data_IF_579762932146
#
_entry.id   IF_579762932146
#
_cell.length_a   1.000
_cell.length_b   1.000
_cell.length_c   1.000
_cell.angle_alpha   90.00
_cell.angle_beta   90.00
_cell.angle_gamma   90.00
#
_symmetry.space_group_name_H-M   'P 1'
#
loop_
_entity.id
_entity.type
_entity.pdbx_description
1 polymer ?
#
# COMPACT_ATOMS: atom_id res chain seq x y z
N UNK A 1 32.78 18.15 -1.96
CA UNK A 1 31.83 17.24 -1.66
C UNK A 1 32.06 16.45 -2.58
N UNK A 2 32.50 15.86 -3.48
CA UNK A 2 31.94 14.70 -3.76
C UNK A 2 33.25 13.61 -3.23
N UNK A 3 34.47 13.76 -2.68
CA UNK A 3 35.65 13.08 -1.77
C UNK A 3 34.24 12.27 -0.19
N UNK A 4 33.61 13.57 0.40
CA UNK A 4 32.84 13.01 1.46
C UNK A 4 31.66 12.04 1.04
N UNK A 5 31.08 12.44 -0.02
CA UNK A 5 30.05 11.78 -0.49
C UNK A 5 30.51 10.35 -0.82
N UNK A 6 31.35 10.05 -1.13
CA UNK A 6 31.71 8.95 -2.01
C UNK A 6 32.68 8.27 -0.65
N UNK A 7 33.08 8.84 0.17
CA UNK A 7 33.44 8.16 1.50
C UNK A 7 32.42 7.37 2.64
N UNK A 8 31.21 8.10 2.57
CA UNK A 8 29.96 7.67 2.87
C UNK A 8 29.12 6.94 2.63
N UNK A 9 29.13 7.10 1.21
CA UNK A 9 28.67 5.80 0.11
C UNK A 9 28.85 4.49 0.31
N UNK A 10 30.62 4.70 0.27
CA UNK A 10 31.42 3.78 0.64
C UNK A 10 31.02 2.71 1.61
N UNK A 11 31.03 3.73 2.94
CA UNK A 11 30.54 2.86 4.48
C UNK A 11 29.31 2.09 4.25
N UNK A 12 28.74 3.22 3.64
CA UNK A 12 27.21 2.32 3.36
C UNK A 12 27.22 0.57 2.84
N UNK A 13 27.87 0.93 1.84
CA UNK A 13 28.10 -0.27 1.09
C UNK A 13 28.74 -1.40 1.58
N UNK A 14 30.07 -1.29 2.67
CA UNK A 14 30.96 -1.82 3.23
C UNK A 14 30.16 -2.62 4.56
N UNK A 15 29.07 -1.89 5.00
CA UNK A 15 28.44 -2.21 6.61
C UNK A 15 27.66 -3.92 6.26
N UNK A 16 28.16 -4.94 6.93
CA UNK A 16 27.73 -6.43 7.29
C UNK A 16 25.61 -5.97 7.19
N UNK A 17 25.38 -5.68 8.61
CA UNK A 17 24.06 -5.21 8.87
C UNK A 17 23.42 -4.85 7.76
N UNK A 18 23.83 -3.75 6.51
CA UNK A 18 23.47 -2.74 5.57
C UNK A 18 22.69 -4.33 4.38
N UNK A 19 23.69 -5.36 4.17
CA UNK A 19 23.29 -6.64 3.47
C UNK A 19 22.48 -7.48 3.97
N UNK A 20 22.16 -7.18 5.55
CA UNK A 20 21.21 -8.49 6.29
C UNK A 20 20.18 -7.57 5.99
N UNK A 21 20.02 -6.54 6.07
CA UNK A 21 18.63 -5.70 5.69
C UNK A 21 18.06 -6.09 3.95
N UNK A 22 19.09 -6.10 3.29
CA UNK A 22 18.93 -6.05 1.99
C UNK A 22 18.20 -7.93 1.60
N UNK A 23 18.75 -8.18 2.42
CA UNK A 23 18.56 -9.84 2.48
C UNK A 23 16.98 -10.22 2.94
N UNK A 24 16.90 -9.61 3.95
CA UNK A 24 15.67 -9.55 5.19
C UNK A 24 14.61 -8.95 3.99
N UNK A 25 14.62 -7.79 2.98
CA UNK A 25 13.46 -7.49 1.97
C UNK A 25 12.95 -8.36 0.93
N UNK A 26 14.64 -9.21 -0.04
CA UNK A 26 14.31 -10.01 -1.00
C UNK A 26 13.44 -11.33 -0.04
N UNK A 27 14.00 -11.69 1.16
CA UNK A 27 13.04 -13.00 1.73
C UNK A 27 11.92 -12.74 1.89
N UNK A 28 11.21 -11.65 2.80
CA UNK A 28 9.84 -11.06 2.86
C UNK A 28 9.30 -11.09 1.65
N UNK A 29 9.39 -10.61 0.38
CA UNK A 29 9.02 -10.19 -0.68
C UNK A 29 8.75 -11.59 -1.40
N UNK A 30 9.88 -12.92 -1.54
CA UNK A 30 9.88 -14.05 -1.97
C UNK A 30 9.15 -14.79 -1.03
N UNK A 31 9.01 -14.53 -0.03
CA UNK A 31 7.93 -15.32 0.82
C UNK A 31 6.47 -14.84 0.41
N UNK A 32 6.35 -13.81 0.11
CA UNK A 32 4.51 -13.30 0.60
C UNK A 32 4.46 -13.39 -1.16
N UNK A 33 5.42 -12.85 -2.01
CA UNK A 33 4.89 -13.02 -2.96
C UNK A 33 5.14 -14.88 -3.66
N UNK A 34 5.25 -15.91 -2.58
CA UNK A 34 5.16 -17.43 -3.26
C UNK A 34 3.57 -17.74 -2.98
N UNK A 35 3.61 -16.73 -1.37
CA UNK A 35 2.17 -17.25 -0.44
C UNK A 35 1.01 -17.23 -1.82
N UNK A 36 1.35 -15.84 -2.01
CA UNK A 36 0.15 -14.86 -2.78
C UNK A 36 0.19 -15.32 -4.23
N UNK A 37 1.09 -16.02 -5.16
CA UNK A 37 0.99 -16.78 -6.23
C UNK A 37 0.17 -18.38 -5.86
N UNK A 38 0.48 -18.97 -5.07
CA UNK A 38 -0.20 -20.26 -4.38
C UNK A 38 -2.33 -19.73 -4.31
N UNK A 39 -2.50 -18.66 -3.69
CA UNK A 39 -3.47 -18.13 -3.00
C UNK A 39 -4.22 -17.60 -4.15
N UNK A 40 -3.81 -17.02 -5.14
CA UNK A 40 -4.32 -16.39 -6.10
C UNK A 40 -5.05 -16.81 -6.75
N UNK A 41 -4.98 -18.47 -7.34
CA UNK A 41 -5.60 -19.24 -7.79
C UNK A 41 -6.98 -19.13 -7.54
N UNK A 42 -6.96 -20.16 -6.42
CA UNK A 42 -8.06 -20.38 -5.25
C UNK A 42 -9.02 -19.45 -5.18
N UNK A 43 -8.33 -18.00 -5.45
CA UNK A 43 -9.53 -16.81 -5.13
C UNK A 43 -9.65 -15.89 -6.54
N UNK A 44 -9.51 -16.79 -7.52
CA UNK A 44 -10.05 -16.62 -8.91
C UNK A 44 -11.74 -16.49 -9.27
N UNK A 45 -12.12 -15.47 -10.30
CA UNK A 45 -13.36 -15.83 -10.33
C UNK A 45 -13.44 -16.78 -11.43
N UNK A 46 -12.86 -17.70 -11.46
CA UNK A 46 -12.78 -19.44 -12.20
C UNK A 46 -13.66 -19.98 -11.06
N UNK A 47 -12.17 -20.09 -10.41
CA UNK A 47 -12.02 -20.87 -8.98
C UNK A 47 -13.35 -20.77 -7.88
N UNK A 48 -14.05 -19.38 -7.72
CA UNK A 48 -15.03 -18.94 -7.39
C UNK A 48 -16.49 -19.62 -8.12
N UNK A 49 -16.81 -19.28 -9.08
CA UNK A 49 -17.55 -20.68 -9.75
C UNK A 49 -17.29 -21.89 -10.05
N UNK A 50 -16.36 -22.29 -10.23
CA UNK A 50 -16.71 -24.18 -9.98
C UNK A 50 -16.80 -23.70 -8.61
N UNK A 51 -16.43 -23.46 -7.78
CA UNK A 51 -17.21 -24.19 -6.46
C UNK A 51 -18.39 -24.00 -6.05
N UNK A 52 -18.65 -22.99 -6.61
CA UNK A 52 -20.11 -22.30 -6.72
C UNK A 52 -21.15 -23.24 -7.27
N UNK A 53 -20.67 -23.27 -8.66
CA UNK A 53 -21.16 -24.42 -9.61
C UNK A 53 -21.43 -26.04 -8.65
N UNK A 54 -20.42 -26.47 -8.11
CA UNK A 54 -20.48 -27.74 -7.48
C UNK A 54 -21.29 -27.99 -6.24
N UNK A 55 -21.26 -26.95 -5.49
CA UNK A 55 -22.21 -26.82 -4.15
C UNK A 55 -23.44 -26.30 -4.98
N UNK A 56 -23.76 -25.51 -6.13
CA UNK A 56 -25.42 -25.30 -6.82
C UNK A 56 -25.89 -26.60 -7.01
N UNK A 57 -25.02 -27.66 -7.95
CA UNK A 57 -25.31 -29.01 -8.21
C UNK A 57 -25.64 -29.99 -7.28
N UNK A 58 -25.24 -30.23 -6.48
CA UNK A 58 -25.57 -31.01 -4.96
C UNK A 58 -27.00 -29.92 -4.48
N UNK A 59 -26.92 -28.92 -4.27
CA UNK A 59 -28.28 -28.40 -3.64
C UNK A 59 -29.68 -28.41 -4.10
N UNK A 60 -29.07 -28.17 -5.98
CA UNK A 60 -30.19 -28.93 -7.08
C UNK A 60 -31.05 -30.10 -6.99
N UNK A 61 -29.97 -31.12 -6.76
CA UNK A 61 -29.93 -32.25 -6.98
C UNK A 61 -30.97 -32.94 -5.20
N UNK A 62 -30.41 -32.34 -4.15
CA UNK A 62 -31.14 -32.31 -2.86
C UNK A 62 -32.13 -32.38 -2.69
N UNK A 63 -32.78 -30.97 -3.76
CA UNK A 63 -34.20 -30.07 -4.08
C UNK A 63 -34.89 -31.37 -4.15
N UNK A 64 -34.38 -31.60 -5.68
CA UNK A 64 -35.10 -32.30 -6.89
C UNK A 64 -35.12 -33.91 -6.11
N UNK A 65 -34.78 -34.18 -5.51
CA UNK A 65 -34.97 -35.71 -4.54
C UNK A 65 -36.21 -35.42 -3.46
N UNK A 66 -36.20 -34.39 -2.90
CA UNK A 66 -37.49 -33.69 -1.84
C UNK A 66 -38.21 -33.63 -2.69
N UNK A 67 -38.65 -33.01 -3.66
CA UNK A 67 -39.29 -32.49 -4.70
C UNK A 67 -40.50 -33.80 -5.07
N UNK A 68 -39.65 -34.84 -5.46
CA UNK A 68 -39.95 -35.97 -6.24
C UNK A 68 -40.72 -37.22 -4.65
N UNK A 69 -39.98 -36.93 -3.39
CA UNK A 69 -40.87 -37.00 -2.45
C UNK A 69 -42.21 -36.72 -2.13
N UNK A 70 -42.59 -35.64 -2.27
CA UNK A 70 -43.89 -35.23 -2.21
C UNK A 70 -45.07 -35.82 -2.88
N UNK A 71 -45.94 -36.12 -1.97
CA UNK A 71 -46.55 -36.45 -2.72
C UNK A 71 -48.18 -35.77 -3.57
N UNK A 72 -48.27 -34.50 -3.01
CA UNK A 72 -49.16 -33.73 -3.31
C UNK A 72 -48.09 -32.30 -4.37
N UNK A 73 -48.63 -32.75 -5.68
CA UNK A 73 -48.10 -31.89 -6.39
C UNK A 73 -48.76 -30.58 -6.92
N UNK A 74 -49.86 -30.75 -6.33
CA UNK A 74 -50.88 -29.25 -6.48
C UNK A 74 -50.66 -28.96 -5.25
N UNK A 75 -50.16 -28.65 -3.99
CA UNK A 75 -50.11 -27.92 -3.34
C UNK A 75 -49.24 -26.31 -3.41
N UNK A 76 -49.76 -25.91 -2.55
CA UNK A 76 -48.53 -24.35 -3.03
C UNK A 76 -47.16 -24.57 -2.36
N UNK A 77 -46.99 -25.76 -1.48
CA UNK A 77 -45.46 -25.95 -1.15
C UNK A 77 -44.80 -26.48 -2.10
N UNK A 78 -45.12 -27.42 -3.19
CA UNK A 78 -44.57 -28.28 -3.93
C UNK A 78 -44.32 -27.04 -5.18
N UNK A 79 -45.53 -26.23 -5.51
CA UNK A 79 -45.25 -25.18 -6.64
C UNK A 79 -44.17 -24.26 -6.48
N UNK A 80 -43.90 -23.77 -5.35
CA UNK A 80 -42.70 -22.86 -4.34
C UNK A 80 -41.80 -23.73 -4.61
N UNK A 81 -41.32 -24.60 -4.39
CA UNK A 81 -40.21 -25.55 -4.48
C UNK A 81 -39.90 -25.54 -5.92
N UNK A 82 -40.62 -25.87 -6.48
CA UNK A 82 -40.39 -26.15 -8.06
C UNK A 82 -39.84 -25.02 -8.45
N UNK A 83 -40.66 -24.24 -8.40
CA UNK A 83 -40.42 -22.79 -9.14
C UNK A 83 -39.25 -22.39 -8.50
N UNK A 84 -38.82 -22.21 -7.03
CA UNK A 84 -37.42 -21.94 -6.25
C UNK A 84 -36.38 -23.06 -7.26
N UNK A 85 -36.28 -24.13 -7.23
CA UNK A 85 -35.45 -25.07 -8.41
C UNK A 85 -35.15 -24.86 -9.50
N UNK A 86 -36.59 -24.71 -10.44
CA UNK A 86 -36.59 -23.98 -11.59
C UNK A 86 -35.31 -22.67 -12.05
N UNK A 87 -36.11 -21.87 -11.14
CA UNK A 87 -35.12 -20.83 -10.71
C UNK A 87 -33.62 -20.99 -10.38
N UNK A 88 -33.17 -21.88 -9.68
CA UNK A 88 -31.69 -22.42 -9.53
C UNK A 88 -31.26 -22.81 -10.22
N UNK A 89 -31.46 -23.49 -11.35
CA UNK A 89 -31.10 -24.57 -12.43
C UNK A 89 -31.14 -23.44 -13.56
N UNK A 90 -31.81 -22.36 -13.65
CA UNK A 90 -31.15 -21.27 -15.00
C UNK A 90 -30.70 -20.70 -14.32
N UNK A 91 -29.80 -20.38 -13.12
CA UNK A 91 -28.67 -19.33 -12.66
C UNK A 91 -27.85 -20.60 -12.67
N UNK A 92 -27.94 -21.34 -12.43
CA UNK A 92 -26.62 -22.78 -12.80
C UNK A 92 -26.03 -22.74 -14.13
N UNK A 93 -27.33 -22.82 -14.86
CA UNK A 93 -26.89 -22.66 -16.41
C UNK A 93 -25.99 -21.91 -16.80
N UNK A 94 -26.40 -20.46 -16.35
CA UNK A 94 -25.95 -19.28 -16.17
C UNK A 94 -24.39 -19.04 -16.05
N UNK A 95 -24.06 -19.53 -14.47
CA UNK A 95 -22.99 -19.46 -13.94
C UNK A 95 -21.78 -20.20 -14.85
N UNK A 96 -22.19 -21.54 -15.33
CA UNK A 96 -21.76 -22.73 -16.21
C UNK A 96 -21.24 -21.79 -17.35
N UNK A 97 -22.10 -20.77 -18.28
CA UNK A 97 -22.13 -20.17 -19.44
C UNK A 97 -20.66 -19.08 -19.06
N UNK A 98 -20.82 -18.94 -17.67
CA UNK A 98 -19.88 -18.06 -17.54
C UNK A 98 -18.35 -18.39 -17.70
N UNK A 99 -18.64 -19.59 -16.51
CA UNK A 99 -17.11 -20.39 -16.66
C UNK A 99 -16.71 -20.53 -18.03
N UNK A 100 -17.33 -21.03 -18.90
CA UNK A 100 -17.20 -21.62 -20.32
C UNK A 100 -16.58 -20.26 -20.84
N UNK A 101 -17.23 -19.12 -21.27
CA UNK A 101 -16.23 -17.47 -21.87
C UNK A 101 -15.11 -17.70 -21.29
N UNK A 102 -14.95 -17.65 -19.63
CA UNK A 102 -13.90 -17.72 -19.44
C UNK A 102 -13.19 -18.62 -19.71
N UNK A 103 -12.85 -19.87 -19.35
CA UNK A 103 -12.17 -20.71 -19.99
C UNK A 103 -11.78 -20.65 -21.81
N UNK A 104 -12.55 -20.15 -22.66
CA UNK A 104 -12.50 -19.58 -23.49
C UNK A 104 -11.61 -18.68 -23.76
N UNK A 105 -11.23 -17.68 -23.15
CA UNK A 105 -11.00 -16.41 -22.97
C UNK A 105 -11.52 -15.45 -23.28
N UNK A 106 -13.35 -15.24 -23.30
CA UNK A 106 -14.04 -14.35 -23.65
C UNK A 106 -14.30 -13.54 -23.38
N UNK A 107 -13.47 -12.83 -22.79
CA UNK A 107 -13.45 -12.49 -20.86
C UNK A 107 -14.56 -10.94 -21.10
N UNK A 108 -14.58 -10.21 -21.96
CA UNK A 108 -15.95 -9.15 -22.15
C UNK A 108 -16.69 -9.55 -22.03
N UNK A 109 -17.20 -11.39 -22.82
CA UNK A 109 -18.54 -11.75 -22.75
C UNK A 109 -18.85 -12.32 -21.47
N UNK A 110 -18.17 -12.61 -20.57
CA UNK A 110 -18.27 -13.14 -19.73
C UNK A 110 -18.63 -11.89 -18.26
N UNK A 111 -18.01 -11.43 -18.41
CA UNK A 111 -17.95 -10.12 -17.20
C UNK A 111 -18.99 -9.21 -17.51
N UNK A 112 -19.79 -8.92 -18.66
CA UNK A 112 -20.87 -8.59 -19.30
C UNK A 112 -21.71 -9.06 -17.89
N UNK A 113 -22.33 -10.86 -18.57
CA UNK A 113 -23.03 -11.83 -17.74
C UNK A 113 -22.81 -11.54 -16.15
N UNK A 114 -21.10 -11.92 -16.02
CA UNK A 114 -21.15 -11.26 -14.48
C UNK A 114 -21.51 -10.18 -14.11
N UNK A 115 -21.33 -8.65 -14.69
CA UNK A 115 -21.97 -7.51 -13.77
C UNK A 115 -23.63 -7.81 -14.00
N UNK A 116 -24.41 -8.44 -14.64
CA UNK A 116 -25.56 -8.41 -15.01
C UNK A 116 -25.92 -8.72 -14.08
N UNK A 117 -25.05 -10.33 -13.59
CA UNK A 117 -25.89 -11.57 -11.98
C UNK A 117 -25.72 -10.05 -11.03
N UNK A 118 -24.43 -9.47 -10.66
CA UNK A 118 -24.21 -8.72 -9.50
C UNK A 118 -25.18 -7.41 -9.87
N UNK A 119 -25.70 -6.99 -10.54
CA UNK A 119 -26.64 -5.60 -10.95
C UNK A 119 -27.78 -6.10 -10.00
N UNK A 120 -28.65 -7.95 -10.14
CA UNK A 120 -29.81 -7.97 -9.38
C UNK A 120 -29.23 -8.25 -8.02
N UNK A 121 -28.00 -8.81 -7.66
CA UNK A 121 -28.04 -8.76 -6.20
C UNK A 121 -27.68 -7.64 -5.70
N UNK A 122 -27.26 -6.23 -6.22
CA UNK A 122 -27.13 -4.96 -5.98
C UNK A 122 -28.32 -4.44 -5.31
N UNK A 123 -29.73 -4.68 -6.63
CA UNK A 123 -30.90 -3.84 -6.42
C UNK A 123 -31.56 -4.78 -5.24
N UNK A 124 -31.58 -6.01 -4.89
CA UNK A 124 -31.99 -6.67 -3.84
C UNK A 124 -31.27 -5.91 -2.43
N UNK A 125 -30.12 -5.87 -2.39
CA UNK A 125 -29.44 -5.59 -1.49
C UNK A 125 -29.97 -3.88 -0.87
N UNK A 126 -29.54 -3.30 -1.69
CA UNK A 126 -30.18 -1.75 -2.00
C UNK A 126 -31.16 -1.50 -1.35
N UNK A 127 -32.05 -2.38 -2.07
CA UNK A 127 -33.57 -1.91 -1.67
C UNK A 127 -33.61 -2.77 -0.49
N UNK A 128 -33.17 -3.63 0.47
CA UNK A 128 -33.17 -4.48 1.62
C UNK A 128 -33.06 -3.12 3.03
N UNK A 129 -34.06 -3.42 3.77
CA UNK A 129 -33.64 -2.12 4.84
C UNK A 129 -32.79 -2.24 5.70
N UNK A 130 -32.80 -3.73 5.86
CA UNK A 130 -32.00 -4.15 7.14
C UNK A 130 -30.39 -4.64 6.76
N UNK A 131 -29.70 -4.25 5.48
CA UNK A 131 -28.99 -5.03 5.05
C UNK A 131 -27.43 -3.68 5.34
N UNK A 132 -26.58 -4.27 6.13
CA UNK A 132 -25.94 -2.87 6.41
C UNK A 132 -25.03 -2.32 5.41
N UNK A 133 -24.54 -0.64 5.67
CA UNK A 133 -24.04 0.01 4.41
C UNK A 133 -22.69 -1.03 4.18
N UNK A 134 -21.79 -1.53 5.15
CA UNK A 134 -21.34 -2.59 4.56
C UNK A 134 -21.18 -3.03 3.61
N UNK A 135 -22.15 -3.89 4.14
CA UNK A 135 -22.78 -5.24 2.98
C UNK A 135 -23.25 -4.32 1.66
N UNK A 136 -23.96 -3.32 1.46
CA UNK A 136 -24.53 -2.41 0.22
C UNK A 136 -23.21 -1.76 -0.61
N UNK A 137 -21.93 -1.61 0.62
CA UNK A 137 -20.69 -1.08 -0.44
C UNK A 137 -20.07 -2.05 -1.16
N UNK A 138 -19.98 -3.45 -0.49
CA UNK A 138 -19.91 -4.44 -0.64
C UNK A 138 -20.23 -5.03 -2.22
N UNK A 139 -20.99 -5.01 -2.00
CA UNK A 139 -21.81 -5.51 -3.42
C UNK A 139 -21.86 -4.49 -4.48
N UNK A 140 -22.43 -3.30 -4.12
CA UNK A 140 -22.04 -1.98 -4.86
C UNK A 140 -20.75 -2.11 -5.97
N UNK A 141 -19.52 -2.18 -4.97
CA UNK A 141 -18.17 -2.30 -5.52
C UNK A 141 -17.72 -3.60 -6.31
N UNK A 142 -18.53 -5.03 -6.28
CA UNK A 142 -18.55 -6.03 -6.78
C UNK A 142 -19.30 -6.06 -8.33
N UNK A 143 -20.07 -5.26 -8.41
CA UNK A 143 -20.88 -4.44 -9.81
C UNK A 143 -20.01 -4.08 -10.48
N UNK A 144 -19.88 -2.76 -10.18
CA UNK A 144 -18.54 -1.57 -10.41
C UNK A 144 -17.56 -1.97 -10.63
N UNK A 145 -16.81 -3.64 -10.44
CA UNK A 145 -15.40 -3.70 -10.40
C UNK A 145 -16.08 -4.54 -12.10
N UNK A 146 -17.05 -5.47 -12.26
CA UNK A 146 -17.18 -6.18 -13.39
C UNK A 146 -17.75 -4.89 -14.82
N UNK A 147 -18.38 -4.16 -14.21
CA UNK A 147 -18.64 -2.87 -14.88
C UNK A 147 -17.43 -2.43 -15.88
N UNK A 148 -16.68 -2.19 -14.72
CA UNK A 148 -15.30 -1.37 -15.44
C UNK A 148 -14.57 -2.66 -16.21
N UNK A 149 -14.35 -3.67 -15.67
CA UNK A 149 -14.17 -4.54 -16.35
C UNK A 149 -14.43 -5.48 -17.93
N UNK A 150 -15.42 -5.34 -17.87
CA UNK A 150 -16.22 -5.83 -19.20
C UNK A 150 -15.78 -4.69 -20.87
N UNK A 151 -15.61 -3.83 -20.70
CA UNK A 151 -14.94 -2.59 -22.08
C UNK A 151 -13.03 -3.50 -21.91
N UNK A 152 -12.78 -3.86 -20.76
CA UNK A 152 -11.70 -3.58 -20.86
C UNK A 152 -11.05 -4.94 -21.81
N UNK A 153 -11.86 -6.24 -21.53
CA UNK A 153 -11.50 -7.82 -22.60
C UNK A 153 -10.13 -8.12 -21.56
N UNK A 154 -9.97 -8.51 -20.35
CA UNK A 154 -8.95 -8.84 -20.10
C UNK A 154 -9.11 -9.61 -19.00
N UNK A 155 -7.78 -10.51 -18.68
CA UNK A 155 -8.14 -11.39 -17.53
C UNK A 155 -8.10 -10.88 -16.06
N UNK A 156 -9.35 -11.02 -15.15
CA UNK A 156 -9.26 -10.48 -13.83
C UNK A 156 -8.41 -11.60 -13.18
N UNK A 157 -7.90 -10.68 -12.24
CA UNK A 157 -7.84 -11.03 -10.96
C UNK A 157 -7.47 -10.76 -9.46
N UNK A 158 -7.34 -11.29 -8.57
CA UNK A 158 -7.38 -10.27 -7.32
C UNK A 158 -6.54 -9.27 -6.80
N UNK A 159 -6.98 -8.16 -6.66
CA UNK A 159 -5.69 -7.31 -5.85
C UNK A 159 -5.92 -7.44 -4.56
N UNK A 160 -5.95 -8.55 -3.63
CA UNK A 160 -5.81 -8.77 -2.30
C UNK A 160 -4.29 -9.66 -2.67
N UNK A 161 -4.67 -10.92 -3.13
CA UNK A 161 -3.37 -11.32 -3.66
C UNK A 161 -2.39 -10.89 -4.75
N UNK A 162 -2.22 -10.14 -4.87
CA UNK A 162 -1.43 -9.63 -6.14
C UNK A 162 0.07 -10.28 -6.29
N UNK A 163 0.06 -10.47 -7.93
CA UNK A 163 0.76 -11.43 -8.65
C UNK A 163 1.37 -10.57 -9.51
N UNK A 164 0.51 -10.07 -10.32
CA UNK A 164 1.20 -9.38 -11.30
C UNK A 164 2.34 -8.04 -11.36
N UNK A 165 3.38 -7.54 -11.92
CA UNK A 165 4.15 -6.70 -11.85
C UNK A 165 3.62 -5.00 -11.22
N UNK A 166 2.55 -4.80 -11.65
CA UNK A 166 1.75 -3.75 -11.76
C UNK A 166 1.31 -3.70 -9.95
N UNK A 167 0.11 -4.56 -9.56
CA UNK A 167 0.33 -4.92 -8.44
C UNK A 167 1.04 -4.86 -7.07
N UNK A 168 2.27 -5.85 -7.43
CA UNK A 168 2.92 -6.26 -6.69
C UNK A 168 3.60 -4.60 -6.16
N UNK A 169 3.27 -3.73 -6.91
CA UNK A 169 4.33 -2.33 -6.81
C UNK A 169 3.63 -1.53 -5.43
N UNK A 170 1.96 -1.50 -5.93
CA UNK A 170 1.19 -0.79 -5.43
C UNK A 170 0.78 -1.83 -3.89
N UNK A 171 0.37 -2.85 -3.74
CA UNK A 171 0.90 -4.32 -2.31
C UNK A 171 1.76 -3.69 -1.40
N UNK A 172 3.19 -3.38 -2.06
CA UNK A 172 4.81 -3.21 -1.37
C UNK A 172 4.44 -1.16 -0.49
N UNK A 173 3.86 -1.13 -1.81
CA UNK A 173 3.72 0.71 -1.11
C UNK A 173 2.60 0.54 0.01
N UNK A 174 1.26 -0.47 -0.52
CA UNK A 174 0.35 -0.32 0.87
C UNK A 174 1.23 -0.72 2.29
N UNK A 175 1.99 -2.30 2.07
CA UNK A 175 2.44 -2.92 3.08
C UNK A 175 3.63 -2.82 3.88
N UNK A 176 4.38 -3.25 2.63
CA UNK A 176 5.94 -3.50 3.18
C UNK A 176 6.36 -1.83 3.26
N UNK A 177 6.23 -0.91 2.23
CA UNK A 177 7.06 0.57 2.81
C UNK A 177 6.45 0.91 3.84
N UNK A 178 5.42 1.22 4.75
CA UNK A 178 5.33 1.66 5.89
C UNK A 178 5.49 0.81 6.96
N UNK A 179 5.88 -0.39 6.97
CA UNK A 179 6.65 -0.70 8.01
C UNK A 179 8.01 -1.37 7.90
N UNK A 180 8.25 -2.79 6.93
CA UNK A 180 9.65 -3.16 6.96
C UNK A 180 10.93 -1.90 6.36
N UNK A 181 10.77 -1.79 5.64
CA UNK A 181 10.84 -0.15 4.73
C UNK A 181 11.19 0.77 5.67
N UNK A 182 10.57 1.44 6.34
CA UNK A 182 10.49 2.30 7.37
C UNK A 182 11.64 2.10 8.19
N UNK A 183 11.58 1.04 9.00
CA UNK A 183 12.32 0.78 9.87
C UNK A 183 13.43 0.59 9.28
N UNK A 184 13.82 -0.51 8.36
CA UNK A 184 15.03 -1.03 7.82
C UNK A 184 15.90 0.89 7.40
N UNK A 185 14.90 1.67 6.89
CA UNK A 185 15.96 3.17 6.05
C UNK A 185 16.37 4.05 7.66
N UNK A 186 15.51 3.68 8.49
CA UNK A 186 15.84 4.35 10.01
C UNK A 186 17.20 3.84 10.85
N UNK A 187 16.83 2.70 11.12
CA UNK A 187 18.39 1.94 11.15
C UNK A 187 19.81 2.20 10.55
N UNK A 188 19.19 2.25 9.46
CA UNK A 188 20.92 2.42 8.43
C UNK A 188 21.15 4.26 8.72
N UNK A 189 20.12 4.91 8.41
CA UNK A 189 20.08 6.67 8.70
C UNK A 189 20.48 6.23 9.86
N UNK A 190 20.44 6.11 11.10
CA UNK A 190 20.54 5.88 12.40
C UNK A 190 22.42 5.88 12.19
N UNK A 191 22.86 4.87 11.93
CA UNK A 191 24.31 4.02 11.29
C UNK A 191 24.92 5.63 10.75
N UNK A 192 24.67 6.16 10.00
CA UNK A 192 24.85 7.30 8.63
C UNK A 192 25.13 8.36 9.63
N UNK A 193 24.25 8.87 10.55
CA UNK A 193 24.34 9.90 11.04
C UNK A 193 24.72 10.39 12.87
N UNK A 194 24.44 9.11 13.43
CA UNK A 194 24.81 9.24 14.71
C UNK A 194 26.38 8.89 14.82
N UNK A 195 26.98 8.15 13.79
CA UNK A 195 28.11 7.62 13.59
C UNK A 195 29.50 8.61 13.54
N UNK A 196 28.82 9.86 13.45
CA UNK A 196 29.85 11.29 13.63
C UNK A 196 30.39 11.99 15.13
N UNK A 197 29.39 11.12 15.66
CA UNK A 197 29.54 11.60 17.30
C UNK A 197 30.18 10.46 17.99
N UNK A 198 31.11 10.34 18.58
CA UNK A 198 32.27 9.38 19.32
C UNK A 198 32.46 10.60 21.20
N UNK A 199 31.78 9.66 21.82
CA UNK A 199 31.85 9.70 23.21
C UNK A 199 31.46 11.16 23.02
N UNK A 200 30.06 11.46 22.56
CA UNK A 200 29.08 12.77 22.31
C UNK A 200 30.15 13.78 21.57
N UNK A 201 31.50 13.62 21.51
CA UNK A 201 32.15 14.59 20.56
C UNK A 201 32.31 14.44 19.57
N UNK A 202 31.71 15.76 18.25
CA UNK A 202 31.02 15.92 17.01
C UNK A 202 32.82 15.55 16.11
N UNK A 203 33.53 14.27 15.80
CA UNK A 203 34.44 14.32 14.81
C UNK A 203 34.26 15.05 14.18
N UNK A 204 33.34 15.54 13.32
CA UNK A 204 33.22 15.97 12.09
C UNK A 204 33.94 16.70 11.74
N UNK A 205 34.49 17.81 13.01
CA UNK A 205 35.16 18.84 13.53
C UNK A 205 36.95 18.54 13.27
N UNK A 206 37.09 17.43 12.84
CA UNK A 206 38.46 16.76 12.56
C UNK A 206 38.80 16.52 11.05
N UNK A 207 37.70 16.77 10.16
CA UNK A 207 37.95 16.60 8.78
C UNK A 207 37.96 18.37 8.44
N UNK A 208 38.66 18.29 6.89
CA UNK A 208 39.14 19.63 6.70
C UNK A 208 37.94 20.67 5.90
N UNK A 209 36.78 19.99 6.07
CA UNK A 209 35.58 20.80 6.04
C UNK A 209 34.43 21.23 6.76
N UNK A 210 33.60 22.00 6.18
CA UNK A 210 32.33 23.09 6.42
C UNK A 210 31.64 22.33 7.44
N UNK A 211 30.88 22.03 8.77
CA UNK A 211 29.97 21.48 9.05
C UNK A 211 29.00 21.45 8.46
N UNK A 212 28.25 22.42 7.32
CA UNK A 212 27.22 22.35 6.86
C UNK A 212 27.59 21.95 5.39
N UNK A 213 29.13 21.95 5.09
CA UNK A 213 28.87 21.20 3.60
C UNK A 213 28.80 19.24 4.12
N UNK A 214 29.50 19.26 5.04
CA UNK A 214 29.32 17.77 6.01
C UNK A 214 27.95 17.49 6.21
N UNK A 215 26.95 18.10 6.37
CA UNK A 215 25.74 17.76 6.48
C UNK A 215 24.95 17.65 5.26
N UNK A 216 24.88 18.84 4.29
CA UNK A 216 24.16 18.52 3.12
C UNK A 216 25.05 17.29 2.07
N UNK A 217 26.49 16.94 2.97
CA UNK A 217 26.73 15.31 1.97
C UNK A 217 26.04 14.67 2.31
N UNK A 218 25.77 14.46 4.17
CA UNK A 218 25.88 13.66 4.74
C UNK A 218 24.01 13.22 4.48
N UNK A 219 23.29 14.45 4.05
CA UNK A 219 21.54 14.64 3.65
C UNK A 219 21.51 13.76 2.57
N UNK A 220 22.49 14.27 1.34
CA UNK A 220 22.40 14.08 0.29
C UNK A 220 22.43 12.23 -0.09
N UNK A 221 23.84 11.51 0.80
CA UNK A 221 23.72 10.38 0.64
C UNK A 221 22.54 9.48 1.60
N UNK A 222 22.11 10.05 2.55
CA UNK A 222 21.08 9.48 3.27
C UNK A 222 19.93 9.59 2.35
N UNK A 223 19.58 10.56 1.30
CA UNK A 223 18.34 10.79 0.18
C UNK A 223 18.81 9.22 -0.65
N UNK A 224 19.97 9.42 -1.15
CA UNK A 224 20.33 8.74 -2.36
C UNK A 224 20.16 7.35 -2.11
N UNK A 225 20.71 7.37 -0.79
CA UNK A 225 20.87 5.65 -0.54
C UNK A 225 19.14 5.31 -0.46
N UNK A 226 18.04 5.96 0.06
CA UNK A 226 17.11 5.39 0.49
C UNK A 226 16.13 5.44 -0.87
N UNK A 227 16.51 6.71 -1.80
CA UNK A 227 16.57 6.23 -3.13
C UNK A 227 16.55 5.45 -3.69
N UNK A 228 17.76 4.34 -4.07
CA UNK A 228 18.32 3.33 -4.74
C UNK A 228 17.47 2.11 -4.02
N UNK A 229 17.84 2.14 -2.53
CA UNK A 229 16.72 0.84 -1.89
C UNK A 229 15.31 0.98 -2.26
N UNK A 230 14.86 2.31 -2.42
CA UNK A 230 13.27 2.60 -2.78
C UNK A 230 12.94 1.67 -4.55
N UNK A 231 13.75 2.18 -5.25
CA UNK A 231 14.00 1.75 -6.86
C UNK A 231 14.62 0.48 -6.52
N UNK A 232 15.10 -0.04 -6.27
CA UNK A 232 15.57 -1.25 -6.09
C UNK A 232 14.33 -2.51 -5.53
N UNK A 233 14.00 -2.12 -4.63
CA UNK A 233 12.67 -2.59 -4.16
C UNK A 233 11.42 -2.51 -4.69
N UNK A 234 10.85 -1.67 -5.14
CA UNK A 234 10.03 -1.29 -6.51
C UNK A 234 10.27 -2.47 -7.70
N UNK A 235 11.44 -1.84 -8.10
CA UNK A 235 11.62 -2.46 -9.67
C UNK A 235 11.87 -4.43 -9.14
N UNK A 236 12.47 -4.63 -8.35
CA UNK A 236 12.38 -6.07 -8.03
C UNK A 236 11.32 -7.00 -7.70
N UNK A 237 10.41 -5.96 -7.14
CA UNK A 237 9.23 -6.39 -7.17
C UNK A 237 8.63 -6.47 -8.31
N UNK A 238 8.38 -5.40 -8.87
CA UNK A 238 7.71 -5.81 -10.26
C UNK A 238 8.34 -6.80 -11.51
N UNK A 239 9.80 -7.01 -11.21
CA UNK A 239 10.34 -8.20 -12.16
C UNK A 239 9.69 -9.23 -11.74
N UNK A 240 9.82 -9.54 -10.42
CA UNK A 240 9.10 -10.91 -9.72
C UNK A 240 7.94 -11.04 -10.57
N UNK A 241 7.03 -10.43 -10.39
CA UNK A 241 5.60 -10.23 -10.74
C UNK A 241 5.41 -10.49 -12.29
N UNK A 242 6.20 -9.33 -12.89
CA UNK A 242 6.06 -9.21 -14.40
C UNK A 242 6.62 -10.77 -14.67
N UNK A 243 7.80 -11.59 -14.26
CA UNK A 243 8.11 -12.70 -14.86
C UNK A 243 6.73 -14.30 -14.69
N UNK A 244 6.44 -13.79 -13.45
CA UNK A 244 5.69 -14.98 -13.44
C UNK A 244 4.08 -14.78 -13.58
N UNK A 245 3.19 -14.17 -13.75
CA UNK A 245 1.91 -13.32 -13.99
C UNK A 245 1.65 -12.41 -15.42
N UNK A 246 2.87 -11.84 -15.52
CA UNK A 246 3.05 -10.87 -16.49
C UNK A 246 2.62 -9.32 -15.61
N UNK A 247 2.56 -8.09 -16.53
CA UNK A 247 2.87 -6.81 -16.04
C UNK A 247 1.74 -6.11 -15.42
N UNK A 248 0.89 -6.84 -15.61
CA UNK A 248 -0.52 -6.50 -15.35
C UNK A 248 -0.96 -4.59 -16.36
N UNK A 249 -1.92 -4.26 -16.06
CA UNK A 249 -2.70 -3.32 -16.62
C UNK A 249 -2.62 -1.89 -15.75
N UNK A 250 -2.36 -0.86 -16.77
CA UNK A 250 -2.43 0.66 -15.62
C UNK A 250 -3.68 1.15 -15.29
N UNK A 251 -4.67 0.61 -16.14
CA UNK A 251 -5.64 0.78 -16.54
C UNK A 251 -6.84 0.02 -15.74
N UNK A 252 -6.09 -0.81 -15.32
CA UNK A 252 -6.62 -2.40 -14.30
C UNK A 252 -7.77 -1.30 -13.23
N UNK A 253 -9.18 -2.20 -13.21
CA UNK A 253 -10.16 -1.24 -12.10
C UNK A 253 -9.62 -1.85 -10.63
N UNK A 254 -9.46 -0.06 -10.11
CA UNK A 254 -8.98 0.24 -8.59
C UNK A 254 -10.35 0.76 -7.96
N UNK A 255 -10.51 0.67 -6.32
CA UNK A 255 -11.58 0.83 -6.09
C UNK A 255 -11.12 2.13 -5.38
N UNK A 256 -12.20 3.24 -5.46
CA UNK A 256 -11.86 4.82 -4.37
C UNK A 256 -13.06 4.76 -3.50
N UNK A 257 -12.71 5.14 -2.29
CA UNK A 257 -13.88 5.47 -1.31
C UNK A 257 -13.95 7.13 -1.32
N UNK A 258 -15.37 7.64 -1.34
CA UNK A 258 -15.68 8.85 -0.99
C UNK A 258 -16.08 8.94 0.67
N UNK A 259 -15.64 10.00 1.43
CA UNK A 259 -15.81 9.83 2.36
C UNK A 259 -17.21 10.47 2.88
N UNK A 260 -17.78 11.64 1.35
CA UNK A 260 -18.84 12.27 1.85
C UNK A 260 -20.61 11.22 0.85
N UNK A 261 -20.13 10.68 0.36
CA UNK A 261 -21.61 9.84 0.09
C UNK A 261 -21.31 8.21 0.67
N UNK A 262 -20.67 7.75 1.15
CA UNK A 262 -20.65 6.15 1.44
C UNK A 262 -20.04 5.40 -0.28
N UNK A 263 -20.17 6.15 -0.98
CA UNK A 263 -19.97 5.50 -2.48
C UNK A 263 -18.65 5.02 -2.48
N UNK A 264 -18.54 3.99 -3.47
CA UNK A 264 -17.64 3.49 -3.77
C UNK A 264 -17.49 3.66 -5.64
N UNK A 265 -16.09 4.41 -6.11
CA UNK A 265 -16.34 4.58 -7.45
C UNK A 265 -15.13 3.57 -8.18
N UNK A 266 -15.25 3.53 -8.99
CA UNK A 266 -14.09 2.58 -10.10
C UNK A 266 -13.26 3.37 -10.45
N UNK A 267 -11.83 3.67 -10.44
CA UNK A 267 -10.75 4.32 -11.05
C UNK A 267 -9.65 3.66 -11.73
N UNK A 268 -8.55 4.16 -11.98
CA UNK A 268 -7.42 3.24 -12.91
C UNK A 268 -6.54 2.83 -11.53
N UNK A 269 -5.92 2.07 -11.53
CA UNK A 269 -4.86 1.83 -10.87
C UNK A 269 -3.86 2.48 -10.58
N UNK A 270 -3.31 3.16 -11.93
CA UNK A 270 -2.55 3.90 -12.35
C UNK A 270 -2.34 5.53 -11.58
N UNK A 271 -4.08 5.59 -11.27
CA UNK A 271 -3.81 6.54 -10.13
C UNK A 271 -4.20 7.11 -8.96
N UNK A 272 -3.41 5.52 -8.51
CA UNK A 272 -3.06 5.12 -7.12
C UNK A 272 -1.64 5.09 -7.23
N UNK A 273 -1.06 4.43 -8.13
CA UNK A 273 0.00 4.15 -8.30
C UNK A 273 1.34 5.49 -8.44
N UNK A 274 1.31 6.05 -9.32
CA UNK A 274 2.43 7.40 -9.52
C UNK A 274 2.25 8.34 -9.03
N UNK A 275 0.89 8.71 -8.00
CA UNK A 275 0.54 9.09 -7.52
C UNK A 275 1.58 9.07 -5.90
N UNK A 276 1.19 8.31 -5.31
CA UNK A 276 1.73 7.30 -4.25
C UNK A 276 3.04 7.40 -4.33
N UNK A 277 4.33 6.62 -5.44
CA UNK A 277 5.56 6.69 -5.55
C UNK A 277 5.77 7.81 -5.09
N UNK A 278 5.18 9.10 -5.78
CA UNK A 278 5.68 10.70 -4.93
C UNK A 278 5.56 10.82 -3.83
N UNK A 279 4.13 10.48 -3.73
CA UNK A 279 4.13 11.38 -1.73
C UNK A 279 5.14 10.34 -0.86
N UNK A 280 5.38 9.13 -1.01
CA UNK A 280 6.40 8.12 -0.37
C UNK A 280 7.83 8.51 -0.99
N UNK A 281 8.13 9.09 -1.68
CA UNK A 281 9.62 9.58 -1.93
C UNK A 281 9.42 11.13 -1.33
N UNK A 282 8.52 11.72 -0.95
CA UNK A 282 8.86 12.77 -0.76
C UNK A 282 8.85 12.53 0.75
N UNK A 283 7.89 11.76 1.45
CA UNK A 283 8.00 11.36 2.79
C UNK A 283 9.04 11.14 3.39
N UNK A 284 10.05 10.26 2.27
CA UNK A 284 11.63 9.84 2.87
C UNK A 284 12.75 11.15 2.83
N UNK A 285 12.39 11.85 1.97
CA UNK A 285 13.42 12.97 2.26
C UNK A 285 12.73 13.53 3.36
N UNK A 286 11.63 13.37 4.07
CA UNK A 286 11.60 14.22 5.33
C UNK A 286 11.71 13.43 6.57
N UNK A 287 11.93 11.93 6.33
CA UNK A 287 12.73 11.19 7.30
C UNK A 287 14.18 11.05 7.32
N UNK A 288 15.17 11.17 6.57
CA UNK A 288 15.79 11.42 6.09
C UNK A 288 16.27 12.98 7.11
N UNK A 289 16.19 14.07 7.18
CA UNK A 289 16.27 15.43 7.85
C UNK A 289 15.70 14.79 9.24
N UNK A 290 14.49 14.57 9.54
CA UNK A 290 14.11 14.19 11.32
C UNK A 290 15.14 13.12 11.76
N UNK A 291 15.60 12.29 11.28
CA UNK A 291 16.26 11.45 11.36
C UNK A 291 18.22 11.96 11.94
N UNK A 292 18.42 13.21 11.15
CA UNK A 292 19.27 13.49 10.72
C UNK A 292 19.04 14.47 11.95
N UNK A 293 18.25 15.48 12.51
CA UNK A 293 18.05 15.87 13.66
C UNK A 293 18.16 15.56 14.71
N UNK A 294 17.35 14.16 15.17
CA UNK A 294 17.44 13.67 16.14
C UNK A 294 19.20 13.27 16.58
N UNK A 295 20.18 12.58 15.45
CA UNK A 295 21.04 12.46 15.89
C UNK A 295 21.96 13.73 15.79
N UNK A 296 22.04 14.31 15.39
CA UNK A 296 22.16 15.79 15.74
C UNK A 296 22.21 16.22 17.49
N UNK A 297 20.70 15.96 17.78
CA UNK A 297 20.69 16.26 19.21
C UNK A 297 21.27 15.42 20.41
N UNK A 298 20.80 13.75 20.42
CA UNK A 298 21.21 13.15 20.88
C UNK A 298 22.60 12.38 20.68
N UNK A 299 23.37 12.43 19.59
CA UNK A 299 24.79 12.53 19.33
C UNK A 299 24.99 10.77 20.08
N UNK A 300 23.93 9.35 19.89
CA UNK A 300 24.08 8.49 20.79
C UNK A 300 23.42 7.54 19.84
N UNK A 301 24.05 6.82 19.54
CA UNK A 301 22.77 5.46 18.10
C UNK A 301 21.66 5.15 18.32
N UNK A 302 21.85 4.39 20.25
CA UNK A 302 20.57 3.65 20.73
C UNK A 302 19.66 4.88 20.94
N UNK A 303 19.56 6.16 21.65
CA UNK A 303 18.64 6.77 21.64
C UNK A 303 18.43 7.60 20.36
N UNK A 304 18.90 7.69 19.54
CA UNK A 304 18.60 7.91 18.28
C UNK A 304 17.74 7.12 17.51
N UNK A 305 18.39 5.77 17.47
CA UNK A 305 17.48 4.95 16.67
C UNK A 305 15.80 4.88 17.60
N UNK A 306 15.83 4.48 19.41
CA UNK A 306 14.68 4.87 19.81
C UNK A 306 13.72 5.38 19.30
N UNK A 307 13.71 6.92 19.60
CA UNK A 307 13.35 7.75 19.35
C UNK A 307 12.92 8.53 18.05
N UNK A 308 13.58 7.81 16.60
CA UNK A 308 13.30 7.70 15.51
C UNK A 308 12.29 7.04 15.14
N UNK A 309 12.58 5.86 15.67
CA UNK A 309 11.25 4.72 15.41
C UNK A 309 10.15 4.87 16.23
N UNK A 310 9.81 5.64 18.07
CA UNK A 310 8.61 5.67 18.27
C UNK A 310 8.05 7.05 17.48
N UNK A 311 8.78 8.00 17.40
CA UNK A 311 8.62 9.24 16.49
C UNK A 311 8.31 9.23 15.02
N UNK A 312 8.51 8.15 14.29
CA UNK A 312 8.27 8.10 13.15
C UNK A 312 7.19 6.79 12.73
N UNK A 313 7.43 5.27 13.43
CA UNK A 313 6.97 4.46 13.08
C UNK A 313 5.55 4.18 14.01
N UNK A 314 5.71 5.12 15.28
CA UNK A 314 4.48 5.38 16.46
C UNK A 314 3.75 6.87 15.87
N UNK A 315 3.96 7.19 15.52
CA UNK A 315 2.79 8.45 14.72
C UNK A 315 2.12 7.27 13.50
N UNK A 316 3.19 7.44 12.71
CA UNK A 316 2.40 6.56 11.76
C UNK A 316 1.16 5.66 11.92
N UNK A 317 1.18 4.43 12.99
CA UNK A 317 0.60 3.30 12.91
C UNK A 317 -0.47 3.78 14.31
N UNK A 318 -0.15 4.60 14.73
CA UNK A 318 -0.94 5.40 16.04
C UNK A 318 -2.23 6.24 15.44
N UNK A 319 -1.94 6.62 14.40
CA UNK A 319 -3.13 7.38 14.02
C UNK A 319 -4.09 6.58 13.93
N UNK A 320 -4.26 5.04 13.48
CA UNK A 320 -5.26 4.62 13.74
C UNK A 320 -6.42 4.08 14.95
N UNK A 321 -5.31 4.53 15.90
CA UNK A 321 -5.84 3.94 17.74
C UNK A 321 -6.25 4.97 18.10
N UNK A 322 -5.27 6.21 17.65
CA UNK A 322 -5.55 7.35 19.01
C UNK A 322 -6.28 8.48 17.97
N UNK A 323 -7.49 8.87 18.42
CA UNK A 323 -7.99 10.09 17.77
C UNK A 323 -8.24 11.51 18.15
N UNK A 324 -6.73 11.96 18.94
CA UNK A 324 -6.30 12.99 18.72
C UNK A 324 -5.79 12.51 17.15
N UNK A 325 -4.51 11.43 17.71
CA UNK A 325 -3.74 12.03 16.03
C UNK A 325 -4.70 11.70 14.80
N UNK A 326 -5.55 10.99 14.83
CA UNK A 326 -6.56 11.36 13.70
C UNK A 326 -7.44 12.85 12.80
N UNK A 327 -7.55 13.32 14.25
CA UNK A 327 -7.59 14.82 13.69
C UNK A 327 -6.71 15.20 12.75
N UNK A 328 -5.62 15.33 13.60
CA UNK A 328 -4.11 16.01 12.68
C UNK A 328 -3.41 14.89 11.96
N UNK A 329 -3.81 14.18 11.25
CA UNK A 329 -3.04 13.18 10.31
C UNK A 329 -2.68 13.63 9.41
N UNK A 330 -3.21 14.46 8.64
CA UNK A 330 -3.10 15.38 7.70
C UNK A 330 -1.56 16.25 7.82
N UNK A 331 -1.61 16.40 8.90
CA UNK A 331 -0.35 17.19 9.06
C UNK A 331 0.94 16.77 9.57
N UNK A 332 0.88 15.09 10.04
CA UNK A 332 1.76 14.48 10.11
C UNK A 332 2.51 13.78 8.74
N UNK A 333 3.55 14.21 8.56
CA UNK A 333 4.37 13.94 7.39
C UNK A 333 4.59 12.35 7.06
N UNK A 334 4.44 11.63 8.05
CA UNK A 334 4.59 10.27 8.15
C UNK A 334 3.56 9.03 6.97
N UNK A 335 1.99 9.64 7.60
CA UNK A 335 0.99 9.90 7.52
C UNK A 335 0.84 9.56 6.03
N UNK A 336 1.58 9.97 4.82
CA UNK A 336 2.02 9.99 3.53
C UNK A 336 2.69 8.69 3.11
N UNK A 337 3.21 7.67 3.94
CA UNK A 337 3.74 6.66 3.38
C UNK A 337 2.70 5.70 3.43
N UNK A 338 1.29 5.56 4.23
CA UNK A 338 0.38 5.12 3.43
C UNK A 338 -0.37 5.71 2.42
N UNK A 339 0.37 6.12 0.81
CA UNK A 339 -0.54 7.03 0.16
C UNK A 339 -1.54 6.22 -0.76
N UNK A 340 -1.00 4.78 -0.97
CA UNK A 340 -2.40 4.08 -1.78
C UNK A 340 -3.43 4.31 -1.10
N UNK A 341 -3.58 3.75 0.30
CA UNK A 341 -4.80 4.20 1.25
C UNK A 341 -5.07 5.48 1.59
N UNK A 342 -4.61 6.66 1.30
CA UNK A 342 -5.14 8.02 0.97
C UNK A 342 -5.55 8.32 -0.01
N UNK A 343 -4.75 7.84 -1.28
CA UNK A 343 -5.46 8.20 -2.43
C UNK A 343 -6.47 7.44 -3.05
N UNK A 344 -6.70 6.13 -2.29
CA UNK A 344 -8.11 5.53 -2.31
C UNK A 344 -9.11 5.86 -1.68
N UNK A 345 -8.75 6.95 -0.62
CA UNK A 345 -9.95 7.35 0.11
C UNK A 345 -10.30 6.46 1.31
N UNK A 346 -9.56 5.11 1.36
CA UNK A 346 -9.63 3.89 2.52
C UNK A 346 -8.72 4.75 4.44
N UNK A 347 -8.14 5.18 3.76
CA UNK A 347 -7.65 6.04 4.99
C UNK A 347 -8.84 6.47 5.82
N UNK A 348 -8.54 8.09 4.82
CA UNK A 348 -9.46 8.65 5.20
C UNK A 348 -10.70 8.81 5.68
N UNK A 349 -11.43 8.03 4.71
CA UNK A 349 -12.67 7.42 5.86
C UNK A 349 -12.45 6.49 6.65
N UNK A 350 -11.56 5.77 7.20
CA UNK A 350 -11.45 5.14 7.80
C UNK A 350 -11.39 5.85 9.38
N UNK A 351 -10.87 7.10 9.36
CA UNK A 351 -10.15 7.98 10.41
C UNK A 351 -11.54 9.56 10.89
N UNK A 352 -12.31 9.45 9.28
CA UNK A 352 -12.95 10.55 9.43
C UNK A 352 -12.13 11.65 9.62
N UNK A 353 -11.14 11.91 8.48
CA UNK A 353 -10.08 13.03 8.40
C UNK A 353 -10.06 13.41 6.71
N UNK A 354 -11.33 14.10 6.05
CA UNK A 354 -11.29 14.96 4.69
C UNK A 354 -9.93 15.83 4.38
N UNK A 355 -9.00 16.17 5.16
CA UNK A 355 -7.79 16.84 4.79
C UNK A 355 -7.12 16.31 4.70
N UNK A 356 -7.19 14.91 4.80
CA UNK A 356 -5.98 13.89 4.60
C UNK A 356 -6.38 13.34 3.39
N UNK A 357 -5.62 14.13 2.01
CA UNK A 357 -5.70 13.71 0.79
C UNK A 357 -4.06 14.20 -0.12
N UNK A 358 -4.08 13.84 -1.06
CA UNK A 358 -3.49 14.15 -2.43
C UNK A 358 -3.01 15.65 -2.07
N UNK A 359 -3.90 16.28 -2.75
CA UNK A 359 -3.39 17.86 -2.70
C UNK A 359 -2.78 18.18 -1.04
N UNK A 360 -3.44 17.66 0.21
CA UNK A 360 -2.56 18.48 1.40
C UNK A 360 -1.25 17.80 1.21
N UNK A 361 -1.02 16.42 1.15
CA UNK A 361 0.66 16.12 0.74
C UNK A 361 1.71 17.00 -0.01
N UNK A 362 0.91 17.25 -1.29
CA UNK A 362 1.79 17.96 -2.06
C UNK A 362 2.30 18.89 -1.57
N UNK A 363 1.31 19.55 -0.89
CA UNK A 363 2.22 20.75 0.26
C UNK A 363 2.41 20.90 0.95
N UNK A 364 2.09 20.08 2.13
CA UNK A 364 2.64 19.72 3.42
C UNK A 364 4.54 19.10 3.03
N UNK A 365 4.75 18.50 2.47
CA UNK A 365 5.70 16.91 2.23
C UNK A 365 6.71 18.63 1.76
N UNK A 366 6.61 19.50 0.71
CA UNK A 366 7.74 19.90 0.23
C UNK A 366 8.52 21.02 1.47
N UNK A 367 6.88 21.67 1.58
CA UNK A 367 7.25 23.20 2.80
C UNK A 367 7.62 22.15 3.80
N UNK A 368 7.13 20.92 4.40
CA UNK A 368 8.29 20.55 5.43
C UNK A 368 9.67 20.01 4.93
N UNK A 369 10.17 19.83 4.32
CA UNK A 369 11.46 19.55 3.61
C UNK A 369 12.17 20.99 3.58
N UNK A 370 11.72 21.79 2.91
CA UNK A 370 12.52 23.14 2.87
C UNK A 370 12.69 23.75 4.44
N UNK A 371 11.67 23.67 5.11
CA UNK A 371 11.62 24.08 6.65
C UNK A 371 12.82 23.48 7.27
N UNK A 372 12.93 22.37 7.52
CA UNK A 372 13.66 21.40 8.01
C UNK A 372 14.89 21.52 7.29
N UNK A 373 15.04 21.28 5.93
CA UNK A 373 16.54 21.59 5.67
C UNK A 373 17.20 23.32 5.59
N UNK A 374 16.36 24.17 6.02
CA UNK A 374 16.80 25.40 6.18
C UNK A 374 17.49 25.39 7.78
N UNK A 375 16.16 25.13 8.72
CA UNK A 375 16.46 24.84 10.00
C UNK A 375 17.80 23.96 10.32
N UNK A 376 18.13 22.66 9.47
CA UNK A 376 19.99 21.85 10.22
C UNK A 376 20.92 23.20 9.44
N UNK A 377 20.70 24.05 8.39
CA UNK A 377 22.03 24.83 7.77
C UNK A 377 21.89 25.35 8.70
N UNK A 378 20.81 26.36 9.54
CA UNK A 378 21.30 27.29 10.27
C UNK A 378 21.67 26.53 11.58
N UNK A 379 21.32 25.72 11.95
CA UNK A 379 21.73 24.91 13.47
C UNK A 379 23.47 24.48 13.58
N UNK A 380 23.71 24.18 12.27
CA UNK A 380 25.20 23.37 12.13
C UNK A 380 25.82 24.68 11.50
N UNK A 381 25.32 25.86 11.05
CA UNK A 381 26.67 27.31 10.39
C UNK A 381 26.42 27.78 11.81
N UNK A 382 25.44 27.85 13.10
CA UNK A 382 25.86 28.37 13.64
C UNK A 382 26.38 27.75 15.19
N UNK A 383 26.62 26.87 15.25
CA UNK A 383 27.44 25.55 15.72
C UNK A 383 28.51 25.60 15.51
N UNK A 384 29.08 26.16 14.35
CA UNK A 384 30.26 26.58 13.85
C UNK A 384 30.99 27.80 13.91
N UNK A 385 30.24 28.95 14.29
CA UNK A 385 30.21 30.80 14.52
C UNK A 385 31.06 30.52 15.95
N UNK A 386 29.85 30.14 16.83
CA UNK A 386 29.93 30.08 18.13
C UNK A 386 31.88 29.59 18.81
N UNK A 387 32.13 28.69 18.25
CA UNK A 387 33.59 28.26 18.58
C UNK A 387 34.74 29.01 18.05
N UNK A 388 34.48 29.72 16.87
CA UNK A 388 35.58 30.83 16.05
C UNK A 388 35.13 32.10 16.64
N UNK A 389 34.87 32.40 17.31
CA UNK A 389 34.64 33.49 18.46
C UNK A 389 35.26 33.82 19.54
N UNK A 390 35.35 32.24 20.14
CA UNK A 390 35.98 31.56 21.73
C UNK A 390 37.32 31.27 21.49
N UNK A 391 37.67 30.92 20.09
CA UNK A 391 38.92 30.63 19.85
C UNK A 391 40.27 32.09 19.38
N UNK A 392 39.45 32.52 19.14
CA UNK A 392 39.80 34.04 18.41
C UNK A 392 39.98 34.90 19.55
N UNK A 393 39.67 34.47 21.08
CA UNK A 393 39.23 35.30 22.52
C UNK A 393 40.37 34.61 23.57
N UNK A 394 40.88 33.36 23.24
CA UNK A 394 42.18 33.01 23.85
C UNK A 394 43.18 33.36 23.00
#
# INVERSE_FOLDING_TARGET
MKDISLFLLKKVFKSRLNWIILALFASVLGVTFYLNSQTANSHSLESRLETRIAANERAINENEEKLSQMSDTSSEEYQTAKSDLDLQKNLLTRKKEILTLLKEGRWKEAYYLQWQDEEKDYEFVSNDPTASSELKMGVDRERKIYQALYPLNIKAHTLEFPTHGIDQIVWILEVIIPTLFVIGIIFVLTQLFAERYQNNLDIAQLYPFSKVTFALSSLGVGVSYVTVLFIGICGFSFLVGSLISGFGQLDYPYPFYSLTNQEVTIGKIQDVLFPSLLLTFLAFIVIVEIVYLIAYFFKQKMPVLFLSLIGIVGLLFGIQTIQPLQKIAHLIPFTYLRSVEILSGRLPKQIDNVNLNWSMGMVLLPCLIILLLAGILFIERWGSSRKKEVFNRS
#
